data_IF_456866003235
#
_entry.id   IF_456866003235
#
_cell.length_a   1.000
_cell.length_b   1.000
_cell.length_c   1.000
_cell.angle_alpha   90.00
_cell.angle_beta   90.00
_cell.angle_gamma   90.00
#
_symmetry.space_group_name_H-M   'P 1'
#
loop_
_entity.id
_entity.type
_entity.pdbx_description
1 polymer ?
#
# COMPACT_ATOMS: atom_id res chain seq x y z
N UNK A 1 -22.70 -25.68 -3.52
CA UNK A 1 -22.77 -24.67 -2.01
C UNK A 1 -21.31 -24.79 -1.69
N UNK A 2 -20.85 -24.05 -2.26
CA UNK A 2 -19.02 -24.09 -2.10
C UNK A 2 -18.64 -23.46 -0.36
N UNK A 3 -18.37 -24.21 0.33
CA UNK A 3 -18.19 -24.30 1.52
C UNK A 3 -16.60 -22.65 1.41
N UNK A 4 -17.88 -21.23 1.86
CA UNK A 4 -16.48 -20.68 2.35
C UNK A 4 -15.40 -21.33 3.24
N UNK A 5 -14.18 -21.20 2.62
CA UNK A 5 -13.04 -21.92 3.61
C UNK A 5 -12.64 -20.37 3.95
N UNK A 6 -13.05 -20.03 5.73
CA UNK A 6 -12.74 -19.24 6.17
C UNK A 6 -11.36 -18.75 6.82
N UNK A 7 -10.79 -18.52 5.91
CA UNK A 7 -9.18 -18.12 6.03
C UNK A 7 -8.83 -18.13 7.70
N UNK A 8 -7.80 -18.45 7.83
CA UNK A 8 -7.79 -18.32 9.62
C UNK A 8 -7.47 -16.52 9.35
N UNK A 9 -7.93 -15.65 10.78
CA UNK A 9 -7.75 -14.64 10.97
C UNK A 9 -6.22 -14.81 11.67
N UNK A 10 -5.26 -13.77 10.99
CA UNK A 10 -3.99 -13.94 11.28
C UNK A 10 -3.82 -12.79 12.87
N UNK A 11 -3.19 -13.35 14.27
CA UNK A 11 -3.01 -12.56 15.23
C UNK A 11 -1.69 -12.24 15.57
N UNK A 12 -1.75 -10.74 16.15
CA UNK A 12 -0.54 -10.19 16.51
C UNK A 12 0.74 -11.20 16.85
N UNK A 13 0.43 -12.47 17.26
CA UNK A 13 1.19 -13.36 17.57
C UNK A 13 1.71 -14.20 16.54
N UNK A 14 1.27 -14.03 15.84
CA UNK A 14 1.59 -15.23 14.71
C UNK A 14 2.12 -13.99 13.39
N UNK A 15 2.58 -12.81 13.51
CA UNK A 15 3.33 -11.45 12.93
C UNK A 15 4.93 -11.78 13.08
N UNK A 16 5.76 -12.54 12.35
CA UNK A 16 7.18 -12.44 12.61
C UNK A 16 8.02 -11.07 13.17
N UNK A 17 9.20 -11.11 13.18
CA UNK A 17 9.97 -10.33 13.93
C UNK A 17 11.01 -9.69 13.13
N UNK A 18 11.17 -10.76 11.64
CA UNK A 18 11.94 -10.36 10.49
C UNK A 18 11.26 -10.53 9.27
N UNK A 19 11.20 -10.00 8.31
CA UNK A 19 10.45 -9.95 7.00
C UNK A 19 11.39 -9.28 6.20
N UNK A 20 11.53 -10.49 4.86
CA UNK A 20 11.54 -9.55 3.58
C UNK A 20 10.73 -8.48 3.33
N UNK A 21 11.73 -7.08 3.00
CA UNK A 21 10.98 -6.11 2.22
C UNK A 21 11.10 -5.97 0.85
N UNK A 22 9.86 -5.47 0.21
CA UNK A 22 10.64 -4.85 -1.11
C UNK A 22 10.24 -3.64 -1.06
N UNK A 23 11.68 -2.45 -1.15
CA UNK A 23 11.17 -0.87 -1.97
C UNK A 23 10.82 -0.84 -2.98
N UNK A 24 9.76 0.08 -3.24
CA UNK A 24 9.25 0.07 -4.30
C UNK A 24 8.59 1.55 -4.49
N UNK A 25 9.20 2.45 -4.98
CA UNK A 25 8.52 4.20 -4.92
C UNK A 25 7.22 4.28 -5.75
N UNK A 26 6.23 4.58 -5.10
CA UNK A 26 5.12 5.09 -5.14
C UNK A 26 4.10 3.97 -4.90
N UNK A 27 4.70 2.70 -5.01
CA UNK A 27 3.43 1.33 -4.56
C UNK A 27 3.30 1.72 -3.28
N UNK A 28 1.51 1.98 -2.95
CA UNK A 28 1.26 1.72 -1.76
C UNK A 28 0.30 0.40 -1.48
N UNK A 29 0.94 -0.16 -0.60
CA UNK A 29 -0.24 -1.29 0.27
C UNK A 29 -1.04 -0.92 1.66
N UNK A 30 -2.12 -1.19 1.36
CA UNK A 30 -2.61 -1.06 3.05
C UNK A 30 -3.43 -2.07 3.32
N UNK A 31 -3.79 -2.39 4.90
CA UNK A 31 -4.31 -3.57 5.16
C UNK A 31 -5.58 -3.62 4.86
N UNK A 32 -6.08 -4.80 4.37
CA UNK A 32 -7.38 -5.42 3.42
C UNK A 32 -7.55 -5.10 2.01
N UNK A 33 -6.64 -4.43 1.63
CA UNK A 33 -6.33 -4.00 0.19
C UNK A 33 -5.34 -5.19 -0.63
N UNK A 34 -5.58 -4.52 -1.80
CA UNK A 34 -4.84 -5.67 -2.64
C UNK A 34 -3.85 -5.19 -3.57
N UNK A 35 -2.68 -6.10 -3.36
CA UNK A 35 -1.40 -4.77 -4.72
C UNK A 35 -1.13 -5.90 -5.51
N UNK A 36 -1.33 -5.75 -7.23
CA UNK A 36 -0.25 -6.79 -7.79
C UNK A 36 1.04 -6.24 -8.49
N UNK A 37 2.11 -7.16 -7.85
CA UNK A 37 2.89 -6.78 -8.77
C UNK A 37 3.64 -7.75 -9.89
N UNK A 38 4.66 -7.21 -11.12
CA UNK A 38 5.21 -7.96 -11.64
C UNK A 38 6.28 -8.04 -11.26
N UNK A 39 7.09 -9.77 -10.81
CA UNK A 39 8.51 -9.44 -10.37
C UNK A 39 9.05 -10.23 -11.54
N UNK A 40 10.20 -9.99 -12.12
CA UNK A 40 11.24 -10.02 -12.84
C UNK A 40 12.42 -9.96 -12.26
N UNK A 41 12.74 -8.87 -11.72
CA UNK A 41 14.39 -8.79 -11.13
C UNK A 41 14.84 -9.85 -10.18
N UNK A 42 16.19 -10.43 -10.82
CA UNK A 42 16.85 -11.66 -9.84
C UNK A 42 16.15 -11.82 -8.32
N UNK A 43 16.84 -10.83 -7.53
CA UNK A 43 16.87 -10.52 -6.41
C UNK A 43 15.29 -10.72 -5.79
N UNK A 44 14.05 -10.46 -6.75
CA UNK A 44 12.83 -10.27 -6.08
C UNK A 44 12.61 -11.35 -6.65
N UNK A 45 12.55 -11.83 -7.63
CA UNK A 45 12.68 -14.14 -7.14
C UNK A 45 13.08 -14.51 -6.68
N UNK A 46 14.18 -14.25 -6.38
CA UNK A 46 14.96 -15.31 -4.93
C UNK A 46 13.93 -14.96 -4.16
N UNK A 47 13.66 -13.64 -3.73
CA UNK A 47 12.99 -13.05 -2.57
C UNK A 47 11.53 -13.65 -2.16
N UNK A 48 10.85 -14.12 -3.42
CA UNK A 48 9.68 -14.68 -3.86
C UNK A 48 9.64 -16.18 -3.67
N UNK A 49 10.76 -16.97 -3.92
CA UNK A 49 10.50 -18.40 -3.66
C UNK A 49 11.32 -18.25 -2.01
N UNK A 50 11.86 -17.64 -1.58
CA UNK A 50 12.38 -17.78 0.36
C UNK A 50 10.76 -17.65 0.89
N UNK A 51 9.91 -16.37 0.63
CA UNK A 51 8.86 -16.00 1.16
C UNK A 51 8.01 -17.10 1.29
N UNK A 52 7.87 -18.11 -0.31
CA UNK A 52 7.21 -18.93 -0.49
C UNK A 52 7.23 -20.22 0.55
N UNK A 53 8.22 -20.76 0.93
CA UNK A 53 8.83 -21.45 1.80
C UNK A 53 8.55 -21.18 3.42
N UNK A 54 8.19 -19.89 4.34
CA UNK A 54 7.68 -19.53 5.30
C UNK A 54 6.43 -19.93 5.50
N UNK A 55 5.58 -20.07 6.49
CA UNK A 55 4.32 -20.14 6.62
C UNK A 55 3.64 -19.49 6.44
N UNK A 56 3.82 -17.84 6.80
CA UNK A 56 3.13 -16.70 6.98
C UNK A 56 3.02 -16.16 5.67
N UNK A 57 3.64 -16.28 4.94
CA UNK A 57 4.66 -15.60 3.61
C UNK A 57 4.18 -14.26 3.31
N UNK A 58 4.30 -13.56 4.44
CA UNK A 58 4.26 -12.61 4.23
C UNK A 58 5.89 -11.64 3.35
N UNK A 59 5.47 -10.44 2.70
CA UNK A 59 6.23 -9.19 2.42
C UNK A 59 5.98 -7.98 2.25
N UNK A 60 7.10 -7.46 3.23
CA UNK A 60 6.94 -5.78 3.67
C UNK A 60 7.18 -5.32 2.47
N UNK A 61 6.11 -4.44 2.10
CA UNK A 61 6.12 -3.11 1.19
C UNK A 61 6.19 -1.66 1.55
N UNK A 62 7.45 -1.26 1.13
CA UNK A 62 8.14 -0.06 2.12
C UNK A 62 8.31 1.28 1.29
N UNK A 63 8.22 2.39 0.65
CA UNK A 63 8.84 3.20 0.08
C UNK A 63 10.37 3.28 0.34
N UNK A 64 10.91 3.34 -0.85
CA UNK A 64 12.55 4.42 -0.07
C UNK A 64 12.28 5.57 -0.40
N UNK A 65 13.12 6.58 0.64
CA UNK A 65 13.40 7.82 0.55
C UNK A 65 14.79 7.66 0.69
N UNK A 66 14.72 9.47 -0.23
CA UNK A 66 15.96 9.80 -0.46
C UNK A 66 16.91 10.37 1.03
N UNK A 67 17.85 10.46 1.00
CA UNK A 67 18.97 10.89 2.48
C UNK A 67 20.26 11.97 1.64
N UNK A 68 19.00 13.45 2.08
CA UNK A 68 20.53 14.45 1.62
C UNK A 68 21.87 13.88 1.90
N UNK A 69 22.81 14.44 1.15
CA UNK A 69 24.03 14.33 1.07
C UNK A 69 24.22 12.71 0.92
N UNK A 70 23.34 11.47 0.60
CA UNK A 70 23.94 10.28 0.68
C UNK A 70 23.24 9.80 -0.77
N UNK A 71 24.41 8.89 -1.17
CA UNK A 71 24.21 8.19 -2.69
C UNK A 71 23.23 6.78 -2.38
N UNK A 72 22.69 6.54 -1.43
CA UNK A 72 21.80 5.14 -0.82
C UNK A 72 20.70 5.55 -0.34
N UNK A 73 18.97 5.02 -1.13
CA UNK A 73 18.18 5.63 -0.69
C UNK A 73 17.81 4.39 0.78
N UNK A 74 17.33 5.16 1.84
CA UNK A 74 17.09 4.92 2.65
C UNK A 74 15.08 4.21 2.81
N UNK A 75 15.21 3.25 3.76
CA UNK A 75 13.58 3.16 3.99
C UNK A 75 12.94 4.06 4.73
N UNK A 76 11.72 4.33 4.33
CA UNK A 76 10.17 4.58 4.84
C UNK A 76 10.35 4.06 6.23
N UNK A 77 10.57 4.98 7.74
CA UNK A 77 10.04 4.16 8.91
C UNK A 77 9.12 3.28 8.59
N UNK A 78 7.69 3.12 7.78
CA UNK A 78 6.38 2.58 8.19
C UNK A 78 6.43 1.97 6.70
N UNK A 79 6.06 0.72 6.90
CA UNK A 79 5.89 -0.17 5.42
C UNK A 79 4.36 -0.62 5.59
N UNK A 80 3.98 -1.57 4.71
CA UNK A 80 3.04 -2.54 5.25
C UNK A 80 2.88 -3.98 4.88
N UNK A 81 2.81 -4.66 5.46
CA UNK A 81 3.01 -6.37 5.29
C UNK A 81 1.81 -6.70 4.06
N UNK A 82 2.06 -7.67 3.26
CA UNK A 82 1.40 -8.39 2.72
C UNK A 82 1.66 -9.49 2.63
N UNK A 83 0.45 -10.55 2.82
CA UNK A 83 0.26 -11.78 2.20
C UNK A 83 0.53 -12.25 1.05
N UNK A 84 1.57 -13.05 0.27
CA UNK A 84 1.00 -13.87 -1.41
C UNK A 84 -0.18 -14.61 -1.18
N UNK A 85 -1.24 -13.72 -2.02
CA UNK A 85 -2.30 -14.65 -1.92
C UNK A 85 -2.48 -15.09 -3.45
N UNK A 86 -1.77 -14.70 -4.08
CA UNK A 86 -1.54 -15.47 -5.52
C UNK A 86 -0.24 -15.06 -6.28
N UNK A 87 0.01 -16.19 -7.06
CA UNK A 87 1.20 -15.63 -8.09
C UNK A 87 0.65 -16.76 -9.59
N UNK A 88 1.03 -16.07 -10.40
CA UNK A 88 1.38 -16.66 -11.88
C UNK A 88 2.48 -16.63 -12.77
N UNK A 89 3.21 -17.44 -12.94
CA UNK A 89 4.82 -17.60 -14.36
C UNK A 89 4.03 -16.83 -15.44
N UNK A 90 4.88 -15.84 -16.22
CA UNK A 90 4.15 -15.56 -17.53
C UNK A 90 5.34 -16.84 -18.38
N UNK A 91 4.85 -16.31 -19.80
CA UNK A 91 5.90 -17.12 -20.68
C UNK A 91 7.19 -16.78 -20.76
N UNK A 92 7.46 -15.81 -20.61
CA UNK A 92 8.96 -14.97 -20.78
C UNK A 92 9.34 -15.04 -18.95
N UNK A 93 9.06 -15.82 -18.27
CA UNK A 93 10.22 -16.12 -17.16
C UNK A 93 9.72 -14.85 -15.86
N UNK A 94 8.78 -14.16 -16.03
CA UNK A 94 8.11 -13.19 -14.77
C UNK A 94 7.43 -14.11 -14.59
N UNK A 95 7.21 -13.73 -12.98
CA UNK A 95 5.98 -13.69 -11.74
C UNK A 95 5.02 -12.48 -11.82
N UNK A 96 3.64 -12.62 -12.12
CA UNK A 96 2.54 -11.47 -11.54
C UNK A 96 2.19 -12.15 -10.14
N UNK A 97 2.46 -11.20 -9.38
CA UNK A 97 1.90 -11.86 -7.99
C UNK A 97 0.74 -10.78 -7.20
N UNK A 98 -0.39 -11.18 -6.12
CA UNK A 98 -1.01 -10.78 -5.76
C UNK A 98 -0.79 -10.61 -3.77
N UNK A 99 -0.51 -9.41 -3.26
CA UNK A 99 0.08 -9.21 -2.00
C UNK A 99 -1.57 -8.68 -1.50
N UNK A 100 -2.16 -9.70 -0.73
CA UNK A 100 -3.33 -8.82 0.15
C UNK A 100 -2.65 -8.21 1.47
N UNK A 101 -3.06 -7.29 1.88
CA UNK A 101 -2.68 -6.52 2.85
C UNK A 101 -2.77 -7.13 4.17
N UNK A 102 -2.14 -7.04 5.69
CA UNK A 102 -2.51 -7.30 6.59
C UNK A 102 -2.51 -6.55 7.92
N UNK A 103 -1.01 -6.12 7.87
CA UNK A 103 -0.87 -4.77 8.61
C UNK A 103 0.53 -4.26 8.43
N UNK A 104 -0.14 -2.78 8.86
CA UNK A 104 1.54 -1.90 8.99
C UNK A 104 2.06 -2.05 9.68
N UNK A 105 3.34 -1.45 9.68
CA UNK A 105 4.88 -1.98 10.28
C UNK A 105 5.56 -1.19 10.78
N UNK A 106 6.30 -0.87 11.96
CA UNK A 106 7.51 0.17 11.58
C UNK A 106 9.18 -1.15 11.63
N UNK A 107 9.75 -0.11 10.58
CA UNK A 107 11.26 -0.69 10.22
C UNK A 107 11.90 0.01 11.52
N UNK A 108 12.58 -1.26 12.22
CA UNK A 108 13.32 -0.87 13.47
C UNK A 108 14.94 -1.08 12.98
N UNK A 109 15.08 -2.01 12.09
CA UNK A 109 16.56 -1.98 11.43
C UNK A 109 16.89 -2.92 10.01
N UNK A 110 17.58 -2.66 9.39
CA UNK A 110 17.92 -3.60 8.41
C UNK A 110 18.87 -4.92 8.79
N UNK A 111 18.29 -5.89 8.49
CA UNK A 111 19.01 -7.09 9.17
C UNK A 111 19.94 -7.23 7.83
N UNK A 112 21.52 -7.36 8.04
CA UNK A 112 23.07 -7.79 7.41
C UNK A 112 22.83 -9.54 6.88
N UNK A 113 22.99 -9.58 5.88
CA UNK A 113 23.26 -11.18 5.30
C UNK A 113 23.67 -11.02 3.48
N UNK A 114 23.59 -12.49 3.59
CA UNK A 114 23.79 -12.92 2.38
C UNK A 114 22.51 -13.07 1.08
N UNK A 115 21.45 -13.03 1.56
CA UNK A 115 20.26 -12.22 0.62
C UNK A 115 20.63 -11.74 -0.35
N UNK A 116 20.06 -11.85 -1.77
CA UNK A 116 20.10 -10.30 -2.28
C UNK A 116 19.40 -9.24 -2.46
N UNK A 117 18.35 -9.90 -1.23
CA UNK A 117 17.13 -8.72 -1.12
C UNK A 117 17.29 -8.11 0.21
N UNK A 118 16.33 -6.95 0.98
CA UNK A 118 16.25 -6.33 2.19
C UNK A 118 15.66 -6.98 2.76
N UNK A 119 16.00 -7.53 4.18
CA UNK A 119 15.34 -7.52 5.22
C UNK A 119 15.45 -6.99 6.30
N UNK A 120 13.96 -6.55 6.88
CA UNK A 120 14.25 -5.65 8.18
C UNK A 120 13.49 -6.43 9.41
N UNK A 121 13.86 -6.27 10.59
CA UNK A 121 13.13 -6.01 11.79
C UNK A 121 12.78 -5.20 11.78
N UNK A 122 11.28 -5.71 12.21
CA UNK A 122 9.86 -5.05 12.39
C UNK A 122 9.09 -4.98 13.34
N UNK A 123 8.48 -4.22 13.92
CA UNK A 123 7.28 -3.88 14.91
C UNK A 123 6.23 -3.06 14.59
N UNK A 124 4.89 -3.89 15.54
CA UNK A 124 3.86 -4.03 14.56
C UNK A 124 3.08 -3.85 15.91
N UNK A 125 2.96 -3.24 16.95
CA UNK A 125 2.54 -2.59 18.55
C UNK A 125 1.95 -1.47 17.75
N UNK A 126 2.12 -0.89 17.47
CA UNK A 126 1.53 0.90 17.07
C UNK A 126 0.29 0.27 15.75
N UNK A 127 0.16 -0.62 15.37
CA UNK A 127 -0.76 -0.77 14.19
C UNK A 127 -2.13 -2.47 14.53
N UNK A 128 -1.99 -2.42 16.03
CA UNK A 128 -2.55 -3.67 15.98
C UNK A 128 -4.12 -3.28 15.45
N UNK A 129 -4.36 -2.14 15.31
CA UNK A 129 -6.15 -1.68 14.78
C UNK A 129 -5.97 -2.51 13.46
N UNK A 130 -4.90 -2.72 12.62
CA UNK A 130 -4.72 -3.31 11.15
C UNK A 130 -4.69 -4.38 11.38
N UNK A 131 -5.01 -5.60 12.68
CA UNK A 131 -5.59 -6.94 12.72
C UNK A 131 -7.29 -6.70 12.75
N UNK A 132 -7.71 -5.63 12.92
CA UNK A 132 -9.30 -5.86 13.53
C UNK A 132 -9.69 -5.67 12.37
N UNK A 133 -11.64 -5.84 12.55
CA UNK A 133 -12.49 -5.58 11.59
C UNK A 133 -12.41 -4.15 10.77
N UNK A 134 -13.05 -4.24 9.30
CA UNK A 134 -12.94 -2.94 8.40
C UNK A 134 -13.46 -1.65 9.64
N UNK A 135 -12.24 -0.64 9.08
CA UNK A 135 -12.65 0.46 9.99
C UNK A 135 -13.65 1.27 9.51
N UNK A 136 -14.36 2.03 10.11
CA UNK A 136 -15.46 2.75 9.82
C UNK A 136 -14.87 4.27 10.32
N UNK A 137 -15.76 4.83 9.24
CA UNK A 137 -15.76 6.77 9.47
C UNK A 137 -16.84 7.55 9.30
N UNK A 138 -17.22 7.71 11.00
CA UNK A 138 -18.66 8.41 11.11
C UNK A 138 -18.86 10.05 10.40
N UNK A 139 -17.71 10.37 10.06
CA UNK A 139 -17.67 11.71 9.46
C UNK A 139 -17.72 11.68 7.86
N UNK A 140 -17.79 10.36 7.12
CA UNK A 140 -17.62 10.42 5.52
C UNK A 140 -18.87 10.61 5.08
N UNK A 141 -18.93 12.17 4.46
CA UNK A 141 -20.07 12.56 3.69
C UNK A 141 -19.94 12.16 2.42
N UNK A 142 -20.19 10.76 1.83
CA UNK A 142 -19.89 10.01 0.67
C UNK A 142 -20.31 10.38 -0.54
N UNK A 143 -21.25 11.54 -0.44
CA UNK A 143 -21.76 12.42 -1.93
C UNK A 143 -21.32 13.59 -1.85
N UNK A 144 -20.71 14.04 -1.08
CA UNK A 144 -19.63 15.42 -1.15
C UNK A 144 -18.07 14.85 -1.68
N UNK A 145 -18.01 13.83 -1.24
CA UNK A 145 -16.49 13.01 -1.13
C UNK A 145 -16.69 12.46 -3.00
N UNK A 146 -17.55 11.62 -3.40
CA UNK A 146 -17.75 11.49 -4.70
C UNK A 146 -17.88 12.71 -5.97
N UNK A 147 -18.60 13.85 -5.60
CA UNK A 147 -18.34 15.07 -6.25
C UNK A 147 -16.92 15.58 -6.25
N UNK A 148 -15.90 15.90 -5.47
CA UNK A 148 -14.69 15.88 -5.80
C UNK A 148 -14.23 15.49 -6.01
N UNK A 149 -14.32 14.06 -6.21
CA UNK A 149 -13.35 12.86 -6.78
C UNK A 149 -13.53 12.93 -8.29
N UNK A 150 -14.89 13.07 -8.44
CA UNK A 150 -15.62 13.32 -9.71
C UNK A 150 -14.52 14.82 -10.50
N UNK A 151 -14.59 15.83 -9.64
CA UNK A 151 -13.87 16.55 -10.42
C UNK A 151 -12.11 16.70 -10.42
N UNK A 152 -11.90 16.33 -9.63
CA UNK A 152 -10.42 15.96 -9.49
C UNK A 152 -10.04 14.58 -10.71
N UNK A 153 -10.80 13.34 -11.39
CA UNK A 153 -10.50 12.37 -12.02
C UNK A 153 -10.59 12.88 -13.80
N UNK A 154 -12.06 14.18 -13.79
CA UNK A 154 -11.92 15.11 -15.00
C UNK A 154 -10.48 15.62 -15.14
N UNK A 155 -10.03 16.20 -14.22
CA UNK A 155 -8.89 16.94 -14.42
C UNK A 155 -7.50 16.39 -14.60
N UNK A 156 -7.26 15.16 -13.80
CA UNK A 156 -6.86 14.35 -14.68
C UNK A 156 -6.51 13.04 -15.47
N UNK A 157 -7.88 13.53 -16.29
CA UNK A 157 -8.26 12.63 -17.13
C UNK A 157 -7.94 10.88 -17.24
N UNK A 158 -8.50 10.80 -15.82
CA UNK A 158 -8.51 9.53 -15.34
C UNK A 158 -9.66 9.11 -16.09
N UNK A 159 -9.80 7.50 -16.45
CA UNK A 159 -10.96 6.43 -16.24
C UNK A 159 -11.41 6.19 -15.53
N UNK A 160 -13.07 6.03 -15.09
CA UNK A 160 -13.24 5.28 -13.52
C UNK A 160 -14.83 4.51 -14.34
N UNK A 161 -14.78 3.27 -13.70
CA UNK A 161 -16.08 3.00 -13.19
C UNK A 161 -16.62 3.22 -12.08
N UNK A 162 -17.42 4.45 -12.33
CA UNK A 162 -18.27 4.96 -11.29
C UNK A 162 -19.81 4.19 -10.26
N UNK A 163 -19.97 3.04 -11.00
CA UNK A 163 -20.89 2.03 -10.67
C UNK A 163 -20.16 1.32 -9.87
N UNK A 164 -19.10 1.13 -9.79
CA UNK A 164 -18.32 0.04 -8.64
C UNK A 164 -17.87 0.82 -7.89
N UNK A 165 -17.16 2.29 -7.94
CA UNK A 165 -16.77 3.25 -6.86
C UNK A 165 -18.73 3.17 -5.76
N UNK A 166 -19.40 3.61 -6.29
CA UNK A 166 -20.45 4.33 -5.75
C UNK A 166 -21.12 3.07 -4.51
N UNK A 167 -21.04 1.80 -4.77
CA UNK A 167 -20.99 0.48 -4.11
C UNK A 167 -20.36 -0.02 -3.34
N UNK A 168 -18.91 0.69 -3.58
CA UNK A 168 -17.68 -0.06 -2.82
C UNK A 168 -18.20 0.55 -1.25
N UNK A 169 -17.27 -0.70 -0.09
CA UNK A 169 -17.29 -0.31 1.03
C UNK A 169 -16.45 1.01 1.95
N UNK A 170 -16.45 1.54 2.26
CA UNK A 170 -15.98 3.29 2.88
C UNK A 170 -14.75 2.75 3.33
N UNK A 171 -13.94 2.08 3.15
CA UNK A 171 -12.49 1.54 3.89
C UNK A 171 -12.05 1.26 2.73
N UNK A 172 -12.88 0.30 1.52
CA UNK A 172 -12.17 -0.68 0.37
C UNK A 172 -12.11 0.73 -0.57
N UNK A 173 -13.12 2.08 -0.66
CA UNK A 173 -13.19 3.46 -1.50
C UNK A 173 -11.48 3.89 -1.24
N UNK A 174 -11.65 4.22 0.26
CA UNK A 174 -10.60 5.15 0.53
C UNK A 174 -9.25 4.81 0.46
N UNK A 175 -9.25 3.37 0.83
CA UNK A 175 -7.75 2.72 0.43
C UNK A 175 -7.60 2.32 -0.95
N UNK A 176 -8.32 2.08 -1.66
CA UNK A 176 -8.36 1.69 -3.15
C UNK A 176 -7.53 3.33 -3.85
N UNK A 177 -8.66 4.18 -3.74
CA UNK A 177 -7.74 5.58 -3.95
C UNK A 177 -6.80 6.25 -3.87
N UNK A 178 -6.28 5.59 -2.10
CA UNK A 178 -4.87 6.17 -1.60
C UNK A 178 -3.80 5.85 -2.56
N UNK A 179 -4.07 4.22 -3.17
CA UNK A 179 -3.28 3.45 -3.27
C UNK A 179 -3.13 3.63 -5.38
N UNK A 180 -3.97 3.83 -5.93
CA UNK A 180 -4.30 3.89 -7.18
C UNK A 180 -4.15 5.52 -7.59
N UNK A 181 -4.56 6.49 -7.04
CA UNK A 181 -4.35 7.85 -7.70
C UNK A 181 -2.76 8.33 -7.76
N UNK A 182 -2.49 9.15 -8.57
CA UNK A 182 -1.18 9.23 -9.20
C UNK A 182 -0.37 10.24 -8.04
N UNK A 183 -1.10 10.17 -7.01
CA UNK A 183 0.01 10.35 -6.08
C UNK A 183 1.19 10.85 -5.88
N UNK A 184 2.44 12.09 -5.50
CA UNK A 184 3.85 11.29 -5.54
C UNK A 184 3.73 10.62 -4.18
N UNK A 185 5.50 10.12 -4.11
CA UNK A 185 5.46 9.10 -3.44
C UNK A 185 5.70 9.11 -1.67
N UNK A 186 5.97 10.89 -1.27
CA UNK A 186 6.19 11.54 -0.19
C UNK A 186 4.04 11.56 0.11
N UNK A 187 3.76 11.88 -0.54
CA UNK A 187 2.20 12.11 -0.07
C UNK A 187 1.55 10.54 -0.18
N UNK A 188 2.05 9.69 -0.71
CA UNK A 188 1.50 7.85 -0.60
C UNK A 188 2.18 7.46 0.98
N UNK A 189 2.93 8.25 1.20
CA UNK A 189 3.70 8.08 2.24
C UNK A 189 2.54 8.25 3.93
N UNK A 190 2.31 9.73 3.74
CA UNK A 190 1.36 10.20 4.42
C UNK A 190 0.32 9.24 4.43
N UNK A 191 -0.50 9.15 3.26
CA UNK A 191 -1.51 8.04 3.41
C UNK A 191 -1.89 6.45 4.26
N UNK A 192 -0.17 6.24 4.21
CA UNK A 192 -0.35 5.02 5.04
C UNK A 192 0.02 5.25 6.22
N UNK A 193 0.77 6.72 6.75
CA UNK A 193 0.98 6.69 8.01
C UNK A 193 -0.65 7.33 8.48
N UNK A 194 -1.36 8.05 8.16
CA UNK A 194 -2.49 8.01 8.78
C UNK A 194 -3.01 7.28 9.81
N UNK A 195 -3.19 7.22 10.68
CA UNK A 195 -3.48 6.54 11.86
C UNK A 195 -4.92 6.23 11.62
N UNK A 196 -6.03 6.29 11.05
CA UNK A 196 -7.18 6.04 11.15
C UNK A 196 -7.73 6.30 9.89
N UNK A 197 -8.74 5.82 9.38
CA UNK A 197 -9.37 6.16 8.10
C UNK A 197 -9.63 7.04 8.06
N UNK A 198 -10.31 7.69 9.34
CA UNK A 198 -10.98 9.31 8.89
C UNK A 198 -9.85 10.38 8.46
N UNK A 199 -8.50 9.72 9.29
CA UNK A 199 -7.61 10.98 9.20
C UNK A 199 -7.19 10.75 7.51
N UNK A 200 -7.29 9.26 6.86
CA UNK A 200 -6.83 8.88 5.57
C UNK A 200 -7.53 9.46 4.65
N UNK A 201 -8.97 9.62 4.86
CA UNK A 201 -9.66 10.25 4.21
C UNK A 201 -9.62 12.08 4.17
N UNK A 202 -9.30 12.23 5.22
CA UNK A 202 -9.04 13.71 5.13
C UNK A 202 -7.56 14.13 4.65
N UNK A 203 -6.66 13.36 4.68
CA UNK A 203 -5.47 13.51 3.90
C UNK A 203 -5.92 14.08 2.31
N UNK A 204 -6.39 12.18 2.05
CA UNK A 204 -6.71 12.30 0.91
C UNK A 204 -7.55 13.04 0.15
N UNK A 205 -8.57 13.77 0.77
CA UNK A 205 -9.17 14.90 0.22
C UNK A 205 -8.40 16.52 0.16
N UNK A 206 -7.16 16.45 1.00
CA UNK A 206 -6.57 17.57 0.98
C UNK A 206 -5.57 17.68 -0.50
N UNK A 207 -5.22 16.44 -0.48
CA UNK A 207 -4.14 16.15 -1.72
C UNK A 207 -5.16 16.61 -2.80
N UNK A 208 -6.26 15.80 -2.78
CA UNK A 208 -7.38 16.22 -4.42
C UNK A 208 -7.24 17.70 -4.39
N UNK A 209 -7.76 18.22 -3.09
CA UNK A 209 -8.20 19.77 -3.55
C UNK A 209 -6.48 20.51 -4.20
N UNK A 210 -5.33 20.03 -3.15
CA UNK A 210 -4.18 20.67 -3.86
C UNK A 210 -4.05 20.48 -5.14
N UNK A 211 -4.36 19.03 -5.55
CA UNK A 211 -4.08 18.66 -7.01
C UNK A 211 -5.36 20.04 -8.58
N UNK A 212 -6.18 19.83 -7.66
CA UNK A 212 -7.34 20.63 -8.40
C UNK A 212 -6.56 22.15 -8.20
N UNK A 213 -6.58 22.56 -7.36
CA UNK A 213 -6.31 24.32 -7.50
C UNK A 213 -4.73 24.15 -8.06
N UNK A 214 -4.02 23.48 -8.01
CA UNK A 214 -2.51 23.20 -8.76
C UNK A 214 -2.50 23.10 -10.37
N UNK A 215 -3.90 22.74 -10.86
CA UNK A 215 -3.93 22.64 -12.21
C UNK A 215 -4.43 23.54 -13.09
N UNK A 216 -4.23 24.71 -12.57
CA UNK A 216 -4.57 26.56 -12.74
C UNK A 216 -3.53 27.11 -12.54
N UNK A 217 -1.92 26.54 -12.71
CA UNK A 217 -1.12 27.39 -12.30
C UNK A 217 0.18 27.50 -13.30
N UNK A 218 0.11 26.67 -14.50
CA UNK A 218 1.02 26.66 -15.78
C UNK A 218 0.64 28.01 -16.29
N UNK A 219 0.62 29.03 -15.84
CA UNK A 219 0.87 30.29 -16.89
C UNK A 219 1.96 31.41 -15.80
N UNK A 220 2.42 31.34 -14.50
CA UNK A 220 3.41 32.43 -14.38
C UNK A 220 5.23 31.78 -14.34
N UNK A 221 6.03 31.44 -14.90
CA UNK A 221 6.84 32.46 -15.14
C UNK A 221 7.92 32.23 -16.51
N UNK A 222 8.03 34.16 -16.75
CA UNK A 222 8.43 34.43 -17.87
C UNK A 222 7.94 35.13 -18.99
#
# INVERSE_FOLDING_TARGET
>A
MGRASSEPMIKQADLPDVIPVFPLPGALLLPRARLPLHIFEPRYLQMLDDTLKTPNRLIGMVQPRDVPGGAEKRLHAIGCAGRLTGFSETEDGRYMITLSGISRFRVISEVQGFTPYRRCTVEWADFSRDLGPAETDAGFRREAFLDLLGRYFTAMELSTDWGSLREAEEELLINSLSMLCPFDPEDKQALLEAPSLETRRETLVTLIEFALRGGTGEEVMQ
#
